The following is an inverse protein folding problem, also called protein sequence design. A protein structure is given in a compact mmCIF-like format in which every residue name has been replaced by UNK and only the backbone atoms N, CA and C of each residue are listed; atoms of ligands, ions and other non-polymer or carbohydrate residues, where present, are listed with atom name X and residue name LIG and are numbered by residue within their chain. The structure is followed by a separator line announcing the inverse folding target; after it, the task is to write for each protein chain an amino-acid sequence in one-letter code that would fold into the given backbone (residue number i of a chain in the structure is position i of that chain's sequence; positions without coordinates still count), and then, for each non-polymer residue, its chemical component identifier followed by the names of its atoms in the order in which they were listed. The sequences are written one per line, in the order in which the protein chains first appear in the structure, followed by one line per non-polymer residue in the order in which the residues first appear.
data_IF_165920935487
#
_entry.id   IF_165920935487
#
_cell.length_a   1.000
_cell.length_b   1.000
_cell.length_c   1.000
_cell.angle_alpha   90.00
_cell.angle_beta   90.00
_cell.angle_gamma   90.00
#
_symmetry.space_group_name_H-M   'P 1'
#
loop_
_entity.id
_entity.type
_entity.pdbx_description
1 polymer ?
#
# COMPACT_ATOMS: atom_id res chain seq x y z
N UNK A 1 -19.27 -2.39 -12.02
CA UNK A 1 -18.60 -1.24 -12.10
C UNK A 1 -17.54 -1.78 -11.33
N UNK A 2 -16.31 -1.33 -11.42
CA UNK A 2 -15.14 -1.58 -10.48
C UNK A 2 -14.70 -0.30 -9.19
N UNK A 3 -15.01 -0.67 -8.66
CA UNK A 3 -15.01 -0.64 -6.91
C UNK A 3 -13.69 -0.51 -6.72
N UNK A 4 -13.20 0.87 -6.23
CA UNK A 4 -11.96 1.13 -5.81
C UNK A 4 -12.03 1.82 -4.36
N UNK A 5 -10.67 1.04 -3.31
CA UNK A 5 -10.13 1.42 -2.07
C UNK A 5 -8.79 2.41 -2.17
N UNK A 6 -8.85 3.70 -2.35
CA UNK A 6 -7.53 4.51 -2.45
C UNK A 6 -7.13 5.23 -1.06
N UNK A 7 -5.41 4.98 -1.02
CA UNK A 7 -5.19 5.00 0.60
C UNK A 7 -3.43 5.60 -0.16
N UNK A 8 -3.40 6.74 1.01
CA UNK A 8 -1.81 7.20 0.69
C UNK A 8 -1.14 6.86 2.42
N UNK A 9 0.30 6.77 2.15
CA UNK A 9 0.62 6.77 3.08
C UNK A 9 2.50 7.13 3.24
N UNK A 10 2.89 8.07 3.78
CA UNK A 10 4.17 8.48 3.63
C UNK A 10 5.37 7.62 4.21
N UNK A 11 6.67 8.10 3.45
CA UNK A 11 7.67 7.40 4.27
C UNK A 11 8.19 7.87 5.10
N UNK A 12 8.03 7.39 6.36
CA UNK A 12 8.69 8.14 7.27
C UNK A 12 10.01 7.67 8.09
N UNK A 13 10.58 7.97 8.75
CA UNK A 13 11.80 7.82 9.26
C UNK A 13 11.34 6.72 10.49
N UNK A 14 11.72 5.72 10.69
CA UNK A 14 10.93 4.85 12.02
C UNK A 14 11.72 5.29 13.50
N UNK A 15 12.85 5.82 12.98
CA UNK A 15 13.69 6.08 15.07
C UNK A 15 13.61 7.62 14.77
N UNK A 16 12.78 8.09 14.35
CA UNK A 16 12.91 9.39 14.44
C UNK A 16 11.37 9.76 15.43
N UNK A 17 11.32 10.70 16.64
CA UNK A 17 10.05 11.12 17.28
C UNK A 17 9.75 12.34 16.36
N UNK A 18 10.42 12.85 15.42
CA UNK A 18 9.81 14.47 15.01
C UNK A 18 8.36 14.37 14.48
N UNK A 19 7.81 15.41 14.52
CA UNK A 19 6.61 15.42 13.25
C UNK A 19 6.61 15.27 12.22
N UNK A 20 6.01 14.28 11.82
CA UNK A 20 5.62 13.81 10.35
C UNK A 20 6.17 14.53 8.87
N UNK A 21 6.27 16.01 9.23
CA UNK A 21 6.66 16.54 7.90
C UNK A 21 8.29 16.79 8.08
N UNK A 22 8.98 16.71 8.67
CA UNK A 22 10.37 16.59 9.16
C UNK A 22 10.91 15.38 8.76
N UNK A 23 10.41 14.18 9.44
CA UNK A 23 10.77 13.26 9.49
C UNK A 23 10.30 11.67 7.71
N UNK A 24 10.03 12.83 7.34
CA UNK A 24 9.59 12.92 5.65
C UNK A 24 11.11 11.97 4.38
N UNK A 25 10.67 11.30 4.16
CA UNK A 25 11.93 10.34 3.68
C UNK A 25 11.59 10.81 1.87
N UNK A 26 13.28 10.18 1.19
CA UNK A 26 13.11 10.22 0.02
C UNK A 26 13.14 9.25 -0.46
N UNK A 27 13.07 8.84 -1.87
CA UNK A 27 12.60 7.59 -2.66
C UNK A 27 13.40 6.85 -2.26
N UNK A 28 14.94 7.11 -2.61
CA UNK A 28 16.27 6.10 -2.28
C UNK A 28 17.08 6.53 -1.14
N UNK A 29 16.06 6.89 0.11
CA UNK A 29 17.06 6.24 1.18
C UNK A 29 17.45 5.04 1.96
N UNK A 30 18.28 5.61 2.27
CA UNK A 30 18.88 4.36 3.61
C UNK A 30 18.63 4.12 4.35
N UNK A 31 17.94 5.45 5.08
CA UNK A 31 16.75 4.94 6.31
C UNK A 31 16.19 4.23 6.53
N UNK A 32 15.82 3.23 7.61
CA UNK A 32 14.79 2.40 7.82
C UNK A 32 13.33 3.55 7.45
N UNK A 33 12.38 3.18 7.38
CA UNK A 33 10.86 3.61 7.14
C UNK A 33 9.86 2.75 7.31
N UNK A 34 8.60 3.80 7.72
CA UNK A 34 7.58 2.96 7.82
C UNK A 34 6.46 3.48 7.38
N UNK A 35 6.07 2.53 6.18
CA UNK A 35 4.52 3.53 5.69
C UNK A 35 3.64 2.35 6.38
N UNK A 36 2.27 2.71 6.71
CA UNK A 36 1.41 2.07 7.50
C UNK A 36 -0.57 2.34 6.36
N UNK A 37 -0.66 0.71 5.71
CA UNK A 37 -1.91 1.05 5.25
C UNK A 37 -2.76 0.55 5.90
N UNK A 38 -3.76 0.96 6.46
CA UNK A 38 -4.78 0.84 7.59
C UNK A 38 -6.22 1.59 7.35
N UNK A 39 -7.23 1.20 7.98
CA UNK A 39 -7.51 -0.19 7.97
C UNK A 39 -8.26 -0.65 6.58
N UNK A 40 -7.79 -2.02 5.97
CA UNK A 40 -7.95 -2.32 4.98
C UNK A 40 -9.11 -3.63 5.11
N UNK A 41 -9.66 -3.51 3.48
CA UNK A 41 -11.54 -4.06 3.95
C UNK A 41 -11.09 -4.53 2.29
N UNK A 42 -10.59 -5.74 1.86
CA UNK A 42 -10.27 -6.30 0.90
C UNK A 42 -12.02 -6.74 0.08
N UNK A 43 -12.89 -6.76 1.01
CA UNK A 43 -13.91 -7.49 0.76
C UNK A 43 -14.64 -6.32 0.45
N UNK A 44 -14.44 -4.72 0.53
CA UNK A 44 -15.31 -3.82 -0.01
C UNK A 44 -15.20 -2.91 -1.01
N UNK A 45 -13.80 -3.66 -1.58
CA UNK A 45 -13.14 -3.08 -3.24
C UNK A 45 -12.83 -4.47 -4.19
N UNK A 46 -12.79 -4.23 -5.42
CA UNK A 46 -12.40 -4.86 -6.80
C UNK A 46 -10.76 -4.37 -6.31
N UNK A 47 -10.15 -3.22 -6.52
CA UNK A 47 -9.38 -2.53 -6.73
C UNK A 47 -8.42 -1.46 -5.65
N UNK A 48 -7.40 -1.75 -4.93
CA UNK A 48 -6.59 -0.54 -4.35
C UNK A 48 -5.40 0.03 -5.14
N UNK A 49 -5.93 1.12 -4.84
CA UNK A 49 -4.90 2.39 -5.34
C UNK A 49 -4.31 3.03 -3.93
N UNK A 50 -2.67 2.37 -3.84
CA UNK A 50 -1.96 2.74 -2.58
C UNK A 50 -0.90 3.78 -3.16
N UNK A 51 -1.08 4.99 -2.96
CA UNK A 51 -0.33 6.37 -2.79
C UNK A 51 0.65 6.20 -1.61
N UNK A 52 2.07 6.24 -2.07
CA UNK A 52 3.26 5.83 -1.75
C UNK A 52 4.14 7.09 -1.72
N UNK A 53 3.89 7.81 -0.63
CA UNK A 53 4.67 9.12 -0.80
C UNK A 53 5.67 9.41 0.06
N UNK A 54 7.01 10.29 -0.94
CA UNK A 54 7.61 9.88 -0.86
C UNK A 54 8.19 11.56 -0.99
N UNK A 55 9.14 12.06 -0.23
CA UNK A 55 9.57 14.14 0.10
C UNK A 55 9.41 14.22 -1.49
N UNK A 56 10.16 13.37 -2.37
CA UNK A 56 10.83 13.66 -3.74
C UNK A 56 9.85 13.14 -5.11
N UNK A 57 8.93 12.34 -4.54
CA UNK A 57 8.50 11.19 -5.07
C UNK A 57 6.85 10.75 -4.97
N UNK A 58 6.09 10.49 -6.13
CA UNK A 58 5.03 10.19 -5.57
C UNK A 58 4.67 8.65 -6.50
N UNK A 59 4.90 7.27 -5.85
CA UNK A 59 4.97 6.09 -6.60
C UNK A 59 3.05 5.41 -5.82
N UNK A 60 2.75 4.95 -6.95
CA UNK A 60 1.18 4.54 -7.38
C UNK A 60 1.18 2.75 -7.41
N UNK A 61 0.67 2.01 -6.46
CA UNK A 61 0.42 0.56 -6.79
C UNK A 61 -0.98 0.16 -6.62
N UNK A 62 -1.15 -0.45 -7.61
CA UNK A 62 -2.40 -0.92 -7.97
C UNK A 62 -2.65 -2.19 -8.15
N UNK A 63 -3.70 -2.62 -7.19
CA UNK A 63 -3.62 -4.19 -6.94
C UNK A 63 -4.65 -4.34 -7.00
N UNK A 64 -5.00 -5.61 -6.81
CA UNK A 64 -6.76 -6.34 -7.14
C UNK A 64 -6.90 -7.06 -5.76
N UNK A 65 -8.12 -6.66 -5.00
CA UNK A 65 -8.11 -7.21 -3.51
C UNK A 65 -8.03 -8.49 -3.15
N UNK A 66 -7.94 -9.59 -3.83
CA UNK A 66 -7.62 -10.72 -3.61
C UNK A 66 -5.90 -10.79 -3.01
N UNK A 67 -4.94 -10.02 -4.15
CA UNK A 67 -3.68 -10.24 -3.70
C UNK A 67 -3.45 -9.39 -2.69
N UNK A 68 -3.91 -8.46 -2.15
CA UNK A 68 -4.24 -7.76 -0.71
C UNK A 68 -4.65 -8.87 0.10
N UNK A 69 -5.43 -9.35 0.29
CA UNK A 69 -5.84 -10.45 1.22
C UNK A 69 -5.15 -11.54 1.18
N UNK A 70 -4.59 -11.98 -0.23
CA UNK A 70 -3.68 -13.30 0.16
C UNK A 70 -1.99 -13.33 0.38
N UNK A 71 -1.67 -11.63 0.65
CA UNK A 71 -0.55 -10.96 0.58
C UNK A 71 0.27 -11.72 2.26
N UNK A 72 1.12 -11.68 1.82
CA UNK A 72 2.32 -12.41 2.81
C UNK A 72 2.25 -11.69 4.00
N UNK A 73 2.57 -10.28 3.76
CA UNK A 73 2.71 -9.31 4.67
C UNK A 73 1.11 -8.41 5.57
N UNK A 74 0.04 -9.18 4.73
CA UNK A 74 -1.27 -8.88 5.45
C UNK A 74 -1.63 -9.46 6.70
N UNK A 75 -2.12 -8.53 7.82
CA UNK A 75 -2.23 -9.03 8.75
C UNK A 75 -3.85 -8.62 9.30
N UNK A 76 -4.05 -10.12 9.62
CA UNK A 76 -5.81 -9.15 10.10
C UNK A 76 -6.05 -9.28 11.12
N UNK A 77 -5.23 -8.65 12.41
CA UNK A 77 -5.56 -8.04 13.46
C UNK A 77 -4.95 -7.17 13.50
N UNK A 78 -5.85 -5.94 13.25
CA UNK A 78 -5.91 -4.22 13.33
C UNK A 78 -6.28 -3.61 14.50
N UNK A 79 -6.98 -4.35 15.33
CA UNK A 79 -7.33 -3.63 16.33
C UNK A 79 -8.03 -4.05 17.44
N UNK A 80 -7.86 -3.77 18.89
CA UNK A 80 -8.44 -4.25 20.17
C UNK A 80 -9.96 -4.52 19.62
N UNK A 81 -10.34 -6.11 19.70
CA UNK A 81 -11.75 -5.78 19.35
C UNK A 81 -12.00 -6.27 17.81
N UNK A 82 -10.58 -6.23 17.37
CA UNK A 82 -11.36 -6.55 15.35
C UNK A 82 -11.92 -8.48 15.52
N UNK A 83 -12.65 -8.21 14.49
CA UNK A 83 -13.32 -9.72 14.45
C UNK A 83 -12.84 -10.50 13.30
N UNK A 84 -11.54 -9.68 12.31
CA UNK A 84 -11.17 -10.39 11.08
C UNK A 84 -11.44 -9.96 10.05
N UNK A 85 -12.45 -8.52 10.01
CA UNK A 85 -13.41 -8.01 8.74
C UNK A 85 -12.62 -6.81 8.52
N UNK A 86 -10.97 -6.93 8.87
CA UNK A 86 -10.16 -4.93 8.77
C UNK A 86 -8.42 -5.45 8.68
N UNK A 87 -7.68 -5.34 8.13
CA UNK A 87 -6.25 -5.93 7.81
C UNK A 87 -5.67 -4.35 7.90
N UNK A 88 -4.63 -4.99 7.69
CA UNK A 88 -2.95 -3.63 7.75
C UNK A 88 -1.99 -4.17 6.71
N UNK A 89 -1.52 -3.61 6.18
CA UNK A 89 0.12 -4.18 6.10
C UNK A 89 1.54 -2.67 6.13
N UNK A 90 2.19 -3.56 6.59
CA UNK A 90 3.39 -2.67 6.87
C UNK A 90 4.43 -2.26 6.21
N UNK A 91 4.67 -1.53 5.05
CA UNK A 91 6.05 -1.23 4.28
C UNK A 91 7.13 -0.96 4.65
N UNK A 92 7.97 -1.13 4.67
CA UNK A 92 9.61 -1.10 5.12
C UNK A 92 10.67 -1.11 4.20
N UNK A 93 11.32 -0.63 4.32
CA UNK A 93 12.86 -0.39 3.54
C UNK A 93 13.27 -1.93 2.79
N UNK A 94 13.19 -2.75 3.83
CA UNK A 94 13.34 -4.40 3.39
C UNK A 94 12.37 -5.15 2.69
N UNK A 95 11.07 -4.57 3.02
CA UNK A 95 10.59 -5.33 2.31
C UNK A 95 9.52 -4.83 1.33
N UNK A 96 9.61 -3.53 0.99
CA UNK A 96 8.95 -2.67 -0.30
C UNK A 96 9.38 -2.96 -1.75
N UNK A 97 10.10 -3.71 -1.85
CA UNK A 97 10.35 -4.52 -3.51
C UNK A 97 8.86 -5.68 -3.78
N UNK A 98 8.34 -5.95 -3.01
CA UNK A 98 7.51 -6.94 -3.15
C UNK A 98 6.45 -6.00 -3.57
N UNK A 99 6.40 -4.90 -4.08
CA UNK A 99 5.33 -4.18 -4.32
C UNK A 99 5.62 -3.95 -6.03
N UNK A 100 7.30 -3.99 -6.34
CA UNK A 100 7.92 -3.54 -7.80
C UNK A 100 6.63 -3.84 -9.00
N UNK A 101 6.02 -4.85 -8.54
CA UNK A 101 5.48 -4.77 -9.70
C UNK A 101 3.52 -5.21 -10.14
N UNK A 102 3.43 -3.74 -8.82
CA UNK A 102 2.27 -3.51 -8.72
C UNK A 102 2.10 -1.69 -9.07
N UNK A 103 3.71 -1.52 -9.32
CA UNK A 103 3.77 -0.16 -9.72
C UNK A 103 3.16 0.09 -11.33
N UNK A 104 2.55 1.27 -11.05
CA UNK A 104 2.30 2.01 -12.24
C UNK A 104 3.11 2.49 -13.20
N UNK A 105 3.73 2.16 -13.74
CA UNK A 105 4.96 2.28 -15.21
C UNK A 105 4.97 3.67 -16.17
N UNK A 106 3.92 3.43 -17.06
CA UNK A 106 2.95 3.73 -18.07
C UNK A 106 2.06 5.11 -17.89
N UNK A 107 1.58 6.02 -16.99
CA UNK A 107 1.23 6.74 -16.59
C UNK A 107 -0.57 6.15 -17.07
N UNK A 108 -0.64 5.57 -17.25
CA UNK A 108 -2.33 4.61 -17.74
C UNK A 108 -2.45 3.47 -16.68
N UNK A 109 -3.31 4.62 -15.58
CA UNK A 109 -3.98 4.60 -14.78
C UNK A 109 -5.23 3.58 -14.68
N UNK A 110 -5.88 3.84 -15.70
CA UNK A 110 -7.40 3.14 -16.40
C UNK A 110 -7.01 2.17 -16.47
N UNK A 111 -6.00 1.89 -17.35
CA UNK A 111 -5.70 0.44 -17.80
C UNK A 111 -4.76 -0.61 -16.75
N UNK A 112 -4.49 0.07 -15.98
CA UNK A 112 -3.48 -0.47 -14.57
C UNK A 112 -5.07 -1.42 -13.93
N UNK A 113 -5.99 0.20 -13.71
CA UNK A 113 -7.31 -0.74 -12.63
C UNK A 113 -7.92 -1.75 -13.40
N UNK A 114 -8.03 -1.48 -14.89
CA UNK A 114 -8.86 -2.75 -15.52
C UNK A 114 -8.09 -4.00 -15.67
N UNK A 115 -7.32 -3.81 -15.71
CA UNK A 115 -5.77 -5.51 -16.03
C UNK A 115 -6.37 -5.83 -14.42
N UNK A 116 -6.05 -5.11 -12.77
CA UNK A 116 -5.70 -5.60 -11.90
C UNK A 116 -7.04 -6.27 -11.47
N UNK A 117 -8.11 -5.05 -11.79
CA UNK A 117 -9.89 -6.25 -12.01
C UNK A 117 -10.10 -7.60 -12.42
N UNK A 118 -9.45 -7.72 -13.45
CA UNK A 118 -9.57 -8.85 -14.40
C UNK A 118 -8.39 -9.87 -14.09
N UNK A 119 -7.63 -9.80 -13.38
CA UNK A 119 -6.66 -10.93 -12.71
C UNK A 119 -8.06 -11.44 -11.30
N UNK A 120 -7.90 -12.58 -11.90
CA UNK A 120 -8.63 -13.61 -10.93
C UNK A 120 -7.26 -14.35 -10.56
N UNK A 121 -6.79 -14.43 -8.91
CA UNK A 121 -5.75 -15.10 -8.74
C UNK A 121 -6.08 -16.59 -9.02
N UNK A 122 -4.57 -17.03 -9.52
CA UNK A 122 -4.59 -18.43 -10.36
C UNK A 122 -4.94 -19.47 -8.93
#
# INVERSE_FOLDING_TARGET
GISIEVKASRAVDSNSDEPLYIKALARHTTKTFLMNFQQLKPQCCDVFIWVAVFRDDIVLWVLNSQEVLNHPLYSKGQHRGNKGNEGQLHIKHDNIHVLSQYELKDDNLEAAIRNAASCQPA
#
